data_IF_048659703071
#
_entry.id   IF_048659703071
#
_cell.length_a   1.000
_cell.length_b   1.000
_cell.length_c   1.000
_cell.angle_alpha   90.00
_cell.angle_beta   90.00
_cell.angle_gamma   90.00
#
_symmetry.space_group_name_H-M   'P 1'
#
loop_
_entity.id
_entity.type
_entity.pdbx_description
1 polymer ?
#
# COMPACT_ATOMS: atom_id res chain seq x y z
N UNK A 1 32.91 -24.27 -17.65
CA UNK A 1 32.60 -23.07 -17.65
C UNK A 1 30.95 -23.68 -17.49
N UNK A 2 29.80 -23.56 -16.53
CA UNK A 2 28.63 -23.72 -16.79
C UNK A 2 27.77 -22.61 -16.62
N UNK A 3 27.24 -22.09 -18.01
CA UNK A 3 26.28 -21.00 -17.94
C UNK A 3 24.79 -21.07 -16.83
N UNK A 4 25.08 -20.52 -16.01
CA UNK A 4 23.87 -20.58 -15.27
C UNK A 4 22.38 -19.93 -15.72
N UNK A 5 21.75 -20.39 -16.55
CA UNK A 5 20.24 -19.91 -17.09
C UNK A 5 20.05 -18.95 -15.77
N UNK A 6 19.72 -17.70 -15.56
CA UNK A 6 19.07 -17.13 -14.81
C UNK A 6 17.77 -17.36 -15.07
N UNK A 7 16.30 -17.69 -14.20
CA UNK A 7 15.27 -18.03 -13.90
C UNK A 7 14.80 -16.51 -14.34
N UNK A 8 14.31 -16.42 -15.41
CA UNK A 8 13.22 -15.10 -16.51
C UNK A 8 12.01 -15.43 -15.32
N UNK A 9 11.94 -14.44 -14.27
CA UNK A 9 10.59 -15.09 -13.80
C UNK A 9 9.67 -14.46 -14.05
N UNK A 10 8.41 -15.18 -14.18
CA UNK A 10 7.62 -15.11 -14.67
C UNK A 10 6.64 -14.06 -14.16
N UNK A 11 6.57 -13.18 -15.26
CA UNK A 11 5.65 -11.60 -15.00
C UNK A 11 4.24 -11.98 -15.36
N UNK A 12 3.42 -11.57 -14.29
CA UNK A 12 1.94 -11.78 -14.56
C UNK A 12 1.46 -10.28 -14.81
N UNK A 13 0.74 -10.78 -16.18
CA UNK A 13 -0.13 -9.60 -16.24
C UNK A 13 -1.24 -9.10 -14.98
N UNK A 14 -1.67 -8.33 -14.77
CA UNK A 14 -2.94 -7.67 -13.70
C UNK A 14 -3.65 -6.79 -14.42
N UNK A 15 -4.88 -6.89 -14.41
CA UNK A 15 -5.83 -5.62 -14.50
C UNK A 15 -5.10 -4.37 -13.27
N UNK A 16 -4.83 -3.18 -14.34
CA UNK A 16 -4.43 -2.22 -13.26
C UNK A 16 -5.29 -1.22 -12.74
N UNK A 17 -5.59 -1.58 -11.20
CA UNK A 17 -6.39 -0.63 -11.02
C UNK A 17 -6.30 0.75 -11.06
N UNK A 18 -7.48 1.40 -11.41
CA UNK A 18 -7.38 2.85 -12.11
C UNK A 18 -6.79 3.98 -10.77
N UNK A 19 -6.65 5.47 -10.86
CA UNK A 19 -6.34 6.23 -9.64
C UNK A 19 -8.34 6.41 -9.25
N UNK A 20 -9.50 6.36 -9.96
CA UNK A 20 -10.51 6.44 -9.64
C UNK A 20 -10.90 5.45 -9.07
N UNK A 21 -10.77 4.31 -9.16
CA UNK A 21 -11.17 2.57 -8.14
C UNK A 21 -10.16 2.54 -7.31
N UNK A 22 -9.24 2.91 -7.22
CA UNK A 22 -8.57 3.80 -6.52
C UNK A 22 -9.03 4.41 -5.21
N UNK A 23 -9.14 5.73 -5.52
CA UNK A 23 -10.06 6.59 -4.46
C UNK A 23 -10.70 6.00 -3.66
N UNK A 24 -12.21 5.82 -4.56
CA UNK A 24 -13.16 4.77 -4.34
C UNK A 24 -13.25 3.31 -3.35
N UNK A 25 -11.93 3.07 -3.58
CA UNK A 25 -11.36 1.80 -2.64
C UNK A 25 -10.99 2.91 -1.24
N UNK A 26 -10.49 3.59 -1.09
CA UNK A 26 -10.28 4.03 0.54
C UNK A 26 -11.27 4.82 0.92
N UNK A 27 -12.36 5.42 0.26
CA UNK A 27 -13.19 5.94 0.92
C UNK A 27 -14.48 4.49 1.39
N UNK A 28 -14.61 3.69 0.83
CA UNK A 28 -14.82 2.59 0.94
C UNK A 28 -14.95 1.56 2.34
N UNK A 29 -13.36 1.69 2.38
CA UNK A 29 -12.63 1.36 3.64
C UNK A 29 -12.60 2.31 4.96
N UNK A 30 -13.39 3.64 4.22
CA UNK A 30 -12.90 4.82 5.86
C UNK A 30 -11.47 5.20 5.85
N UNK A 31 -10.60 4.77 4.84
CA UNK A 31 -9.04 5.03 4.92
C UNK A 31 -9.22 6.97 3.90
N UNK A 32 -7.75 7.82 4.60
CA UNK A 32 -7.57 8.52 3.82
C UNK A 32 -6.52 8.31 3.27
N UNK A 33 -5.66 8.88 2.56
CA UNK A 33 -4.35 8.23 1.83
C UNK A 33 -3.14 8.58 2.61
N UNK A 34 -3.08 9.07 3.64
CA UNK A 34 -2.22 9.31 4.61
C UNK A 34 -2.34 7.82 5.51
N UNK A 35 -3.43 7.75 5.61
CA UNK A 35 -3.78 6.59 6.73
C UNK A 35 -3.01 4.89 6.17
N UNK A 36 -3.66 5.08 5.30
CA UNK A 36 -3.37 4.06 4.05
C UNK A 36 -2.15 3.98 3.61
N UNK A 37 -1.47 5.09 3.54
CA UNK A 37 0.27 5.02 3.66
C UNK A 37 1.08 4.46 4.83
N UNK A 38 0.60 4.74 5.96
CA UNK A 38 1.08 4.03 7.58
C UNK A 38 0.54 2.44 7.00
N UNK A 39 -0.43 2.20 6.97
CA UNK A 39 -1.01 0.89 6.87
C UNK A 39 -0.05 0.16 5.73
N UNK A 40 0.22 0.40 4.87
CA UNK A 40 0.45 -0.39 3.44
C UNK A 40 2.31 -0.05 3.27
N UNK A 41 2.92 0.47 4.59
CA UNK A 41 4.27 1.20 4.85
C UNK A 41 4.58 1.61 3.93
N UNK A 42 4.24 2.95 3.14
CA UNK A 42 5.08 3.13 2.08
C UNK A 42 4.53 4.89 2.62
N UNK A 43 5.28 5.93 1.87
CA UNK A 43 5.28 7.27 1.81
C UNK A 43 4.42 7.63 0.95
N UNK A 44 3.15 8.52 2.01
CA UNK A 44 2.82 9.30 1.50
C UNK A 44 2.01 10.16 0.18
N UNK A 45 3.36 10.77 -0.32
CA UNK A 45 3.50 11.55 -1.40
C UNK A 45 3.27 9.97 -3.01
N UNK A 46 3.58 8.88 -2.53
CA UNK A 46 3.50 7.75 -3.19
C UNK A 46 2.10 7.40 -3.61
N UNK A 47 1.54 7.36 -2.32
CA UNK A 47 -0.19 7.12 -2.27
C UNK A 47 -0.60 8.16 -3.24
N UNK A 48 -0.44 9.58 -2.82
CA UNK A 48 -1.22 10.21 -3.49
C UNK A 48 -0.90 10.69 -5.02
N UNK A 49 0.22 10.38 -5.84
CA UNK A 49 0.93 9.69 -7.26
C UNK A 49 0.01 8.52 -7.93
N UNK A 50 -0.53 8.26 -6.90
CA UNK A 50 -1.27 6.92 -7.09
C UNK A 50 -2.92 7.39 -7.22
N UNK A 51 -3.14 8.33 -6.23
CA UNK A 51 -4.61 8.83 -6.16
C UNK A 51 -5.03 9.66 -7.63
N UNK A 52 -3.76 10.28 -8.00
CA UNK A 52 -3.91 11.35 -9.10
C UNK A 52 -3.75 10.53 -10.40
N UNK A 53 -2.89 9.31 -10.94
CA UNK A 53 -2.80 8.78 -11.67
C UNK A 53 -1.31 9.01 -12.16
N UNK A 54 -0.65 9.65 -11.34
CA UNK A 54 0.74 9.87 -12.17
C UNK A 54 1.44 8.78 -12.23
N UNK A 55 1.15 7.93 -10.91
CA UNK A 55 2.03 6.36 -11.09
C UNK A 55 1.05 5.91 -10.79
N UNK A 56 1.52 4.74 -11.91
CA UNK A 56 0.95 2.91 -11.79
C UNK A 56 0.27 2.57 -10.18
N UNK A 57 -0.77 1.84 -10.15
CA UNK A 57 -0.96 1.37 -8.72
C UNK A 57 -0.10 -0.34 -8.70
N UNK A 58 0.58 -0.48 -7.72
CA UNK A 58 1.09 -2.13 -7.22
C UNK A 58 -0.02 -2.72 -7.12
N UNK A 59 -0.28 -4.14 -7.66
CA UNK A 59 -1.07 -5.05 -7.52
C UNK A 59 -1.01 -4.96 -5.85
N UNK A 60 -0.32 -5.15 -5.14
CA UNK A 60 -0.34 -5.19 -3.91
C UNK A 60 -1.50 -4.51 -3.18
N UNK A 61 -1.23 -2.91 -3.84
CA UNK A 61 -2.63 -2.39 -3.00
C UNK A 61 -3.67 -2.61 -3.35
N UNK A 62 -4.46 -3.14 -4.40
CA UNK A 62 -5.52 -3.71 -4.67
C UNK A 62 -5.94 -5.04 -3.88
N UNK A 63 -5.33 -5.33 -3.31
CA UNK A 63 -5.21 -6.87 -2.47
C UNK A 63 -5.33 -5.94 -0.86
N UNK A 64 -4.78 -5.24 -0.85
CA UNK A 64 -4.74 -4.91 0.76
C UNK A 64 -6.00 -4.10 0.81
N UNK A 65 -6.44 -2.95 -0.35
CA UNK A 65 -7.51 -2.77 -0.21
C UNK A 65 -8.81 -3.40 -0.08
N UNK A 66 -9.03 -4.58 -0.72
CA UNK A 66 -9.61 -5.63 -1.11
C UNK A 66 -9.71 -6.35 0.65
N UNK A 67 -8.68 -6.80 0.87
CA UNK A 67 -8.41 -7.56 1.89
C UNK A 67 -9.43 -6.59 3.52
N UNK A 68 -9.08 -5.39 3.22
CA UNK A 68 -9.35 -4.11 3.94
C UNK A 68 -10.80 -4.02 4.04
N UNK A 69 -11.91 -4.39 3.31
CA UNK A 69 -13.35 -4.50 3.14
C UNK A 69 -13.78 -5.42 4.26
N UNK A 70 -12.92 -6.77 4.85
CA UNK A 70 -13.56 -7.55 5.63
C UNK A 70 -13.94 -6.81 7.12
N UNK A 71 -15.06 -7.04 7.61
CA UNK A 71 -14.89 -6.65 8.90
C UNK A 71 -14.15 -6.58 9.85
N UNK A 72 -14.11 -5.64 10.46
CA UNK A 72 -12.35 -5.43 11.60
C UNK A 72 -11.35 -5.65 11.07
N UNK A 73 -10.85 -5.59 9.98
CA UNK A 73 -9.88 -5.53 9.18
C UNK A 73 -8.89 -4.09 9.14
N UNK A 74 -9.46 -3.10 9.12
CA UNK A 74 -9.05 -2.05 8.71
C UNK A 74 -8.16 -1.57 10.72
N UNK A 75 -9.20 -2.16 11.80
CA UNK A 75 -8.97 -1.74 13.53
C UNK A 75 -7.65 -2.64 13.36
N UNK A 76 -7.87 -4.19 12.88
CA UNK A 76 -6.75 -5.14 13.05
C UNK A 76 -5.70 -4.54 12.28
N UNK A 77 -5.41 -3.83 11.20
CA UNK A 77 -3.86 -3.51 10.36
C UNK A 77 -3.96 -2.24 11.40
N UNK A 78 -4.50 -1.45 11.69
CA UNK A 78 -3.94 -0.44 12.63
C UNK A 78 -3.29 -1.27 14.51
N UNK A 79 -4.02 -2.09 14.58
CA UNK A 79 -3.51 -2.63 15.67
C UNK A 79 -1.95 -3.58 15.54
N UNK A 80 -1.58 -3.67 14.54
CA UNK A 80 -0.79 -4.65 13.87
C UNK A 80 0.36 -3.31 12.99
N UNK A 81 -0.20 -2.41 12.37
CA UNK A 81 0.77 -1.09 12.41
C UNK A 81 1.55 -0.44 13.61
N UNK A 82 0.74 -0.31 14.82
CA UNK A 82 0.82 0.21 16.06
C UNK A 82 1.90 -0.44 16.67
N UNK A 83 1.82 -1.89 16.71
CA UNK A 83 2.64 -2.55 17.25
C UNK A 83 4.35 -2.98 16.73
N UNK A 84 4.35 -2.48 15.52
CA UNK A 84 5.44 -2.63 14.31
C UNK A 84 6.41 -1.18 14.29
N UNK A 85 5.71 -0.28 14.18
CA UNK A 85 6.17 1.03 14.43
C UNK A 85 6.41 1.81 15.48
N UNK A 86 7.75 1.59 16.22
CA UNK A 86 8.56 2.37 16.88
C UNK A 86 8.15 3.77 16.74
N UNK A 87 7.46 4.47 17.00
CA UNK A 87 7.63 6.22 17.05
C UNK A 87 8.92 6.54 17.06
N UNK A 88 9.69 6.56 16.41
CA UNK A 88 11.20 7.70 16.22
C UNK A 88 10.94 8.58 15.66
N UNK A 89 10.41 9.37 16.16
CA UNK A 89 10.70 11.04 15.76
C UNK A 89 12.04 11.09 16.38
N UNK A 90 12.90 11.84 16.05
CA UNK A 90 14.11 12.48 16.63
C UNK A 90 13.50 13.36 17.28
N UNK A 91 14.21 13.11 18.42
CA UNK A 91 13.71 14.06 19.32
C UNK A 91 14.23 15.83 18.89
N UNK A 92 13.51 16.44 19.16
CA UNK A 92 13.88 17.95 18.23
C UNK A 92 14.95 18.73 19.50
N UNK A 93 16.07 18.31 18.36
CA UNK A 93 17.82 18.97 19.05
C UNK A 93 17.15 20.67 19.41
N UNK A 94 16.58 20.92 20.50
CA UNK A 94 16.75 21.55 21.38
C UNK A 94 17.90 22.48 21.46
#
# INVERSE_FOLDING_TARGET
MLDTVKPVAKRYEYERMTAAQFRQALETVGLSEGRFARLFGTIPRRVRSWATGEEDIPHAALLALSLLTLPGAVEMAERVTDSVISDTRPADSQ
#
